data_IF_461344937516
#
_entry.id   IF_461344937516
#
_cell.length_a   1.000
_cell.length_b   1.000
_cell.length_c   1.000
_cell.angle_alpha   90.00
_cell.angle_beta   90.00
_cell.angle_gamma   90.00
#
_symmetry.space_group_name_H-M   'P 1'
#
loop_
_entity.id
_entity.type
_entity.pdbx_description
1 polymer ?
#
# COMPACT_ATOMS: atom_id res chain seq x y z
N UNK A 1 2.47 25.63 -3.26
CA UNK A 1 2.60 23.90 -3.82
C UNK A 1 3.45 23.29 -2.55
N UNK A 2 1.94 22.74 -1.93
CA UNK A 2 2.47 21.99 -0.59
C UNK A 2 3.81 20.85 -0.22
N UNK A 3 4.61 21.08 -0.33
CA UNK A 3 5.64 19.47 -0.13
C UNK A 3 4.77 18.81 0.53
N UNK A 4 4.82 17.54 0.38
CA UNK A 4 4.36 16.36 1.36
C UNK A 4 4.99 16.10 2.18
N UNK A 5 6.09 16.76 3.30
CA UNK A 5 6.61 16.44 4.22
C UNK A 5 6.61 15.29 5.16
N UNK A 6 6.60 14.16 4.73
CA UNK A 6 6.65 12.91 5.60
C UNK A 6 7.16 13.06 6.71
N UNK A 7 6.48 12.85 7.68
CA UNK A 7 7.07 13.39 9.31
C UNK A 7 7.67 12.42 9.93
N UNK A 8 8.38 11.48 9.58
CA UNK A 8 8.54 10.07 9.98
C UNK A 8 9.15 10.44 11.24
N UNK A 9 8.21 10.66 12.25
CA UNK A 9 8.23 10.84 13.67
C UNK A 9 7.78 9.24 14.65
N UNK A 10 9.24 8.84 14.32
CA UNK A 10 9.56 7.45 15.72
C UNK A 10 9.06 5.98 15.16
N UNK A 11 8.53 5.41 14.32
CA UNK A 11 8.04 4.33 13.61
C UNK A 11 9.75 4.14 12.75
N UNK A 12 9.99 2.87 12.43
CA UNK A 12 10.94 2.47 11.65
C UNK A 12 10.49 1.86 10.66
N UNK A 13 10.55 2.16 9.37
CA UNK A 13 9.66 2.16 8.27
C UNK A 13 10.80 1.95 7.91
N UNK A 14 10.86 1.02 6.88
CA UNK A 14 11.94 0.70 5.72
C UNK A 14 10.84 0.29 4.08
N UNK A 15 12.09 1.09 3.09
CA UNK A 15 11.91 1.25 1.79
C UNK A 15 12.29 0.35 1.30
N UNK A 16 11.44 -0.76 0.75
CA UNK A 16 11.83 -1.87 -0.04
C UNK A 16 11.20 -1.89 -1.41
N UNK A 17 12.39 -2.60 -2.28
CA UNK A 17 11.56 -3.49 -3.87
C UNK A 17 10.45 -4.41 -3.64
N UNK A 18 9.63 -4.22 -4.15
CA UNK A 18 8.68 -5.43 -3.71
C UNK A 18 7.91 -6.32 -5.01
N UNK A 19 8.59 -7.83 -5.18
CA UNK A 19 8.23 -8.43 -6.31
C UNK A 19 6.86 -8.62 -5.84
N UNK A 20 6.23 -8.92 -7.09
CA UNK A 20 4.35 -9.23 -7.30
C UNK A 20 4.52 -10.34 -6.99
N UNK A 21 3.87 -10.87 -6.29
CA UNK A 21 3.38 -12.61 -5.53
C UNK A 21 2.57 -13.21 -6.85
N UNK A 22 2.01 -12.26 -7.88
CA UNK A 22 1.46 -13.21 -8.64
C UNK A 22 1.95 -12.82 -10.47
N UNK A 23 3.11 -12.73 -10.32
CA UNK A 23 4.20 -12.69 -11.87
C UNK A 23 3.34 -11.47 -12.73
N UNK A 24 3.01 -10.35 -12.14
CA UNK A 24 2.72 -8.94 -12.38
C UNK A 24 4.34 -8.49 -11.97
N UNK A 25 4.25 -7.57 -12.70
CA UNK A 25 5.92 -6.73 -12.32
C UNK A 25 5.85 -6.33 -10.85
N UNK A 26 7.32 -6.18 -10.44
CA UNK A 26 7.72 -5.70 -9.28
C UNK A 26 6.94 -4.00 -9.13
N UNK A 27 6.26 -3.68 -7.49
CA UNK A 27 6.37 -2.53 -7.60
C UNK A 27 7.57 -1.54 -7.49
N UNK A 28 7.71 -0.72 -7.56
CA UNK A 28 8.92 0.08 -7.89
C UNK A 28 9.23 0.18 -6.05
N UNK A 29 8.23 0.62 -4.91
CA UNK A 29 8.38 1.08 -3.89
C UNK A 29 7.61 0.33 -3.41
N UNK A 30 7.52 -0.20 -1.83
CA UNK A 30 6.67 -0.23 -0.86
C UNK A 30 7.50 0.34 0.55
N UNK A 31 6.45 0.99 1.45
CA UNK A 31 6.87 1.11 3.06
C UNK A 31 6.30 -0.04 4.05
N UNK A 32 7.05 -1.01 4.78
CA UNK A 32 7.14 -1.25 5.41
C UNK A 32 7.25 -0.76 6.99
N UNK A 33 6.33 -1.60 7.71
CA UNK A 33 6.81 -1.44 9.21
C UNK A 33 7.76 -2.37 9.60
N UNK A 34 8.59 -2.34 10.34
CA UNK A 34 9.73 -2.65 10.41
C UNK A 34 9.13 -3.72 11.58
N UNK A 35 8.78 -3.03 12.44
CA UNK A 35 8.23 -4.24 13.62
C UNK A 35 7.44 -5.19 12.86
N UNK A 36 6.35 -5.01 12.72
CA UNK A 36 5.68 -5.80 12.15
C UNK A 36 5.20 -6.41 11.09
N UNK A 37 6.55 -6.49 10.03
CA UNK A 37 6.58 -6.73 8.61
C UNK A 37 5.22 -6.25 7.72
N UNK A 38 4.28 -5.45 8.49
CA UNK A 38 3.05 -5.07 7.38
C UNK A 38 3.63 -4.23 6.52
N UNK A 39 3.12 -4.66 5.31
CA UNK A 39 3.24 -3.37 4.32
C UNK A 39 1.65 -2.11 4.92
N UNK A 40 2.29 -0.89 4.92
CA UNK A 40 1.28 0.44 5.40
C UNK A 40 1.14 1.19 3.78
N UNK A 41 2.35 1.07 2.50
CA UNK A 41 2.15 1.95 1.69
C UNK A 41 2.80 0.91 0.20
N UNK A 42 2.72 1.33 -0.86
CA UNK A 42 2.95 0.96 -2.13
C UNK A 42 3.50 2.22 -3.17
N UNK A 43 3.90 2.52 -4.15
CA UNK A 43 4.73 3.90 -4.88
C UNK A 43 4.73 2.78 -6.15
N UNK A 44 4.00 3.41 -6.92
CA UNK A 44 4.32 2.39 -8.49
C UNK A 44 4.75 3.56 -9.61
N UNK A 45 6.17 4.03 -10.03
CA UNK A 45 6.23 4.94 -10.88
C UNK A 45 5.95 4.59 -12.12
N UNK A 46 4.84 5.24 -13.09
CA UNK A 46 4.29 4.76 -14.32
C UNK A 46 4.69 6.41 -15.25
N UNK A 47 6.00 6.17 -15.78
CA UNK A 47 5.66 7.40 -17.00
C UNK A 47 4.37 7.20 -18.16
N UNK A 48 4.04 6.21 -18.53
CA UNK A 48 3.15 6.04 -19.64
C UNK A 48 2.19 4.99 -18.73
N UNK A 49 0.91 5.45 -19.52
CA UNK A 49 -0.32 3.55 -19.24
C UNK A 49 -0.50 3.98 -17.58
N UNK A 50 -1.07 5.20 -16.92
CA UNK A 50 -1.35 5.26 -15.39
C UNK A 50 -2.38 4.46 -14.94
N UNK A 51 -3.37 3.71 -15.78
CA UNK A 51 -4.37 3.10 -15.08
C UNK A 51 -3.53 1.40 -15.44
N UNK A 52 -2.86 1.25 -16.45
CA UNK A 52 -2.34 -0.21 -15.92
C UNK A 52 -1.63 -0.21 -14.39
N UNK A 53 -1.11 0.81 -14.00
CA UNK A 53 -0.52 0.98 -12.69
C UNK A 53 -0.79 1.34 -11.14
N UNK A 54 -2.02 2.18 -11.44
CA UNK A 54 -3.56 1.93 -10.62
C UNK A 54 -3.57 0.49 -10.36
N UNK A 55 -4.14 -0.05 -11.82
CA UNK A 55 -4.81 -1.04 -11.61
C UNK A 55 -3.98 -2.18 -10.96
N UNK A 56 -2.32 -2.67 -11.15
CA UNK A 56 -1.03 -3.39 -10.51
C UNK A 56 -1.55 -2.69 -9.45
N UNK A 57 -1.11 -1.73 -8.76
CA UNK A 57 -1.26 -1.50 -7.04
C UNK A 57 -2.47 -1.16 -6.51
N UNK A 58 -3.73 -1.14 -6.78
CA UNK A 58 -4.89 -1.64 -6.26
C UNK A 58 -4.96 -3.08 -6.08
N UNK A 59 -4.91 -4.21 -6.67
CA UNK A 59 -4.96 -5.72 -6.48
C UNK A 59 -3.56 -5.81 -5.72
N UNK A 60 -2.32 -5.26 -5.81
CA UNK A 60 -1.41 -5.59 -4.51
C UNK A 60 -1.72 -5.03 -3.07
N UNK A 61 -2.25 -3.50 -3.41
CA UNK A 61 -2.74 -2.90 -2.13
C UNK A 61 -4.02 -4.08 -1.23
N UNK A 62 -4.93 -4.91 -2.24
CA UNK A 62 -5.93 -5.74 -1.66
C UNK A 62 -4.85 -6.99 -1.43
N UNK A 63 -4.47 -7.47 -2.14
CA UNK A 63 -3.59 -8.85 -1.62
C UNK A 63 -2.92 -8.44 -0.37
N UNK A 64 -2.20 -7.56 0.14
CA UNK A 64 -1.14 -7.06 1.46
C UNK A 64 -2.76 -7.08 2.49
N UNK A 65 -3.93 -6.96 2.20
CA UNK A 65 -4.62 -6.70 3.41
C UNK A 65 -5.40 -7.93 3.34
N UNK A 66 -5.63 -8.83 2.29
CA UNK A 66 -5.98 -10.31 2.24
C UNK A 66 -5.14 -11.64 2.54
N UNK A 67 -3.58 -11.25 2.46
CA UNK A 67 -3.16 -12.69 3.06
C UNK A 67 -2.44 -12.79 4.38
N UNK A 68 -2.82 -11.82 5.28
CA UNK A 68 -3.44 -12.25 6.83
C UNK A 68 -4.40 -13.75 6.68
N UNK A 69 -4.54 -14.42 6.96
CA UNK A 69 -5.43 -15.71 6.60
C UNK A 69 -4.92 -16.18 8.58
N UNK A 70 -5.74 -15.32 9.11
CA UNK A 70 -5.45 -15.19 10.75
C UNK A 70 -4.16 -17.13 10.60
N UNK A 71 -3.18 -16.65 11.78
CA UNK A 71 -3.03 -17.89 13.02
C UNK A 71 -3.90 -17.78 13.82
N UNK A 72 -4.76 -17.94 13.88
CA UNK A 72 -5.54 -18.56 15.29
C UNK A 72 -4.59 -19.01 16.25
N UNK A 73 -4.80 -18.03 17.17
CA UNK A 73 -3.86 -17.51 18.72
C UNK A 73 -3.20 -17.05 18.56
N UNK A 74 -2.81 -15.38 18.37
CA UNK A 74 -2.58 -14.39 19.44
C UNK A 74 -3.52 -13.32 19.77
N UNK A 75 -3.86 -13.06 20.75
CA UNK A 75 -4.96 -11.76 20.71
C UNK A 75 -3.82 -10.75 20.65
N UNK A 76 -3.57 -10.00 19.49
CA UNK A 76 -2.91 -9.13 19.47
C UNK A 76 -4.13 -7.61 19.40
N UNK A 77 -3.77 -7.23 20.30
CA UNK A 77 -4.48 -5.63 20.91
C UNK A 77 -3.82 -4.77 20.18
N UNK A 78 -2.97 -4.82 18.80
CA UNK A 78 -1.83 -4.04 18.29
C UNK A 78 -3.08 -3.51 17.03
N UNK A 79 -3.50 -2.56 17.03
CA UNK A 79 -4.70 -1.98 16.45
C UNK A 79 -4.24 -2.13 14.89
N UNK A 80 -5.18 -3.05 14.35
CA UNK A 80 -5.34 -3.82 13.01
C UNK A 80 -5.47 -2.53 11.69
N UNK A 81 -4.35 -2.11 11.16
CA UNK A 81 -4.23 -1.45 10.38
C UNK A 81 -4.92 -2.09 9.20
N UNK A 82 -6.17 -2.11 9.28
CA UNK A 82 -6.94 -2.36 7.97
C UNK A 82 -6.82 -1.08 6.76
N UNK A 83 -5.95 -0.88 6.41
CA UNK A 83 -5.30 0.25 5.44
C UNK A 83 -3.81 -0.09 4.99
N UNK A 84 -4.05 0.01 3.57
CA UNK A 84 -2.84 0.00 2.60
C UNK A 84 -3.21 1.25 2.09
N UNK A 85 -2.25 2.06 1.76
CA UNK A 85 -2.10 3.46 0.94
C UNK A 85 -1.63 3.09 -0.39
N UNK A 86 -1.49 4.28 -1.43
CA UNK A 86 -0.93 3.46 -2.95
C UNK A 86 -0.88 4.54 -3.34
N UNK A 87 0.18 5.35 -4.05
CA UNK A 87 0.40 6.20 -5.35
C UNK A 87 0.69 5.84 -6.68
N UNK A 88 0.57 6.21 -7.31
CA UNK A 88 0.91 6.02 -8.75
C UNK A 88 1.31 6.75 -9.13
N UNK A 89 2.63 7.29 -9.65
CA UNK A 89 2.92 8.94 -10.08
C UNK A 89 3.84 8.64 -11.49
N UNK A 90 3.86 9.85 -12.56
CA UNK A 90 5.10 10.07 -13.12
C UNK A 90 6.30 10.88 -12.59
N UNK A 91 6.35 11.23 -11.02
CA UNK A 91 6.90 12.37 -10.59
C UNK A 91 6.27 13.39 -10.98
N UNK A 92 5.71 13.99 -12.05
CA UNK A 92 4.92 15.17 -11.96
C UNK A 92 3.31 15.10 -11.70
N UNK A 93 2.39 14.57 -12.04
CA UNK A 93 0.83 13.59 -11.47
C UNK A 93 0.67 12.55 -10.61
N UNK A 94 0.00 12.63 -9.80
CA UNK A 94 -0.11 11.53 -8.70
C UNK A 94 -1.40 10.95 -8.51
N UNK A 95 -1.84 9.53 -8.59
CA UNK A 95 -2.76 8.91 -8.04
C UNK A 95 -2.88 8.76 -6.31
N UNK A 96 -3.38 9.31 -5.34
CA UNK A 96 -3.41 8.69 -4.24
C UNK A 96 -4.60 7.88 -4.01
N UNK A 97 -4.01 6.40 -3.48
CA UNK A 97 -5.05 5.34 -2.93
C UNK A 97 -5.45 4.89 -1.75
N UNK A 98 -6.67 4.83 -1.15
CA UNK A 98 -6.49 4.14 0.32
C UNK A 98 -7.41 2.93 -0.04
N UNK A 99 -6.78 2.27 0.21
CA UNK A 99 -7.56 0.56 0.46
C UNK A 99 -7.68 0.30 1.70
N UNK A 100 -9.44 -0.19 2.10
CA UNK A 100 -9.82 -0.76 3.81
C UNK A 100 -10.25 -1.68 3.41
N UNK A 101 -10.10 -2.67 5.02
CA UNK A 101 -10.86 -3.99 5.24
C UNK A 101 -12.16 -2.66 5.90
N UNK A 102 -12.71 -3.41 5.31
CA UNK A 102 -14.75 -3.06 6.18
C UNK A 102 -15.39 -3.71 7.05
N UNK A 103 -14.83 -4.20 7.51
CA UNK A 103 -15.48 -4.92 9.26
C UNK A 103 -15.98 -6.56 8.93
N UNK A 104 -15.66 -6.81 7.47
CA UNK A 104 -16.05 -8.30 7.01
C UNK A 104 -15.02 -8.28 5.78
N UNK A 105 -15.00 -9.29 4.81
CA UNK A 105 -13.75 -9.14 4.21
C UNK A 105 -13.88 -8.29 2.61
N UNK A 106 -14.96 -7.35 2.62
CA UNK A 106 -14.79 -6.26 1.37
C UNK A 106 -13.38 -5.60 1.59
N UNK A 107 -13.13 -5.10 0.58
CA UNK A 107 -12.37 -4.10 0.45
C UNK A 107 -12.74 -2.73 -0.14
N UNK A 108 -13.04 -2.00 0.34
CA UNK A 108 -12.81 -0.30 -0.23
C UNK A 108 -11.97 0.66 -0.67
N UNK A 109 -12.08 1.14 -2.01
CA UNK A 109 -10.90 1.30 -2.81
C UNK A 109 -11.51 3.07 -2.66
N UNK A 110 -10.39 3.83 -2.78
CA UNK A 110 -11.08 5.01 -2.66
C UNK A 110 -9.74 5.94 -2.85
N UNK A 111 -10.08 6.90 -4.04
CA UNK A 111 -8.53 7.18 -5.10
C UNK A 111 -9.04 9.22 -5.07
N UNK A 112 -7.76 9.71 -5.32
CA UNK A 112 -7.98 11.13 -5.45
C UNK A 112 -6.39 11.19 -6.51
N UNK A 113 -6.66 12.59 -7.29
CA UNK A 113 -5.71 13.04 -8.46
C UNK A 113 -5.39 14.09 -8.08
N UNK A 114 -4.13 14.32 -8.73
CA UNK A 114 -3.54 16.35 -8.39
C UNK A 114 -3.02 16.48 -10.01
#
# INVERSE_FOLDING_TARGET
>A
MTELKLRIETTPLDIKLIKGQNGQENLDYAIECHSTGRILGLIEVKREDFMKGFTQASVQMESSLTGRKRKENEIDDERDVDKVFGIVTDARDWYFMECTLDGGESHRLSYQNS
#
